data_IF_585670857955
#
_entry.id   IF_585670857955
#
_cell.length_a   1.000
_cell.length_b   1.000
_cell.length_c   1.000
_cell.angle_alpha   90.00
_cell.angle_beta   90.00
_cell.angle_gamma   90.00
#
_symmetry.space_group_name_H-M   'P 1'
#
loop_
_entity.id
_entity.type
_entity.pdbx_description
1 polymer ?
#
# COMPACT_ATOMS: atom_id res chain seq x y z
N UNK A 1 12.38 -11.75 -2.67
CA UNK A 1 12.32 -10.34 -2.88
C UNK A 1 13.65 -9.86 -3.09
N UNK A 2 13.58 -9.32 -4.83
CA UNK A 2 14.65 -8.85 -5.22
C UNK A 2 14.51 -7.29 -5.48
N UNK A 3 14.92 -6.21 -5.97
CA UNK A 3 13.93 -5.01 -6.39
C UNK A 3 15.21 -3.41 -6.19
N UNK A 4 15.40 -2.74 -6.90
CA UNK A 4 15.83 -1.57 -6.80
C UNK A 4 15.32 -0.81 -5.25
N UNK A 5 15.84 -0.31 -4.50
CA UNK A 5 14.54 0.60 -3.63
C UNK A 5 15.65 2.29 -3.48
N UNK A 6 14.55 3.17 -4.11
CA UNK A 6 15.10 4.43 -4.19
C UNK A 6 15.25 5.16 -2.93
N UNK A 7 16.03 6.29 -2.52
CA UNK A 7 16.29 6.79 -1.50
C UNK A 7 16.85 8.31 -1.60
N UNK A 8 16.41 9.24 -0.96
CA UNK A 8 16.85 10.52 -0.41
C UNK A 8 17.84 10.29 0.13
N UNK A 9 19.69 10.52 -0.49
CA UNK A 9 21.12 10.70 0.29
C UNK A 9 21.12 12.14 0.51
N UNK A 10 21.71 12.98 1.35
CA UNK A 10 22.01 14.12 1.30
C UNK A 10 23.38 14.23 1.15
N UNK A 11 24.08 15.05 -0.10
CA UNK A 11 25.21 15.37 -0.63
C UNK A 11 26.27 14.99 0.20
N UNK A 12 26.31 15.37 1.26
CA UNK A 12 27.86 15.14 2.22
C UNK A 12 27.86 13.96 2.31
N UNK A 13 26.40 12.72 2.32
CA UNK A 13 26.72 11.18 3.07
C UNK A 13 26.89 10.64 1.48
N UNK A 14 27.12 10.89 0.26
CA UNK A 14 26.97 10.85 -1.04
C UNK A 14 28.54 9.58 -0.95
N UNK A 15 29.50 9.41 -0.41
CA UNK A 15 30.53 8.87 -0.09
C UNK A 15 30.48 7.28 0.70
N UNK A 16 29.19 7.57 1.53
CA UNK A 16 29.23 6.38 2.96
C UNK A 16 28.25 5.55 2.03
N UNK A 17 26.99 6.24 1.51
CA UNK A 17 26.01 5.70 0.79
C UNK A 17 26.40 4.29 -0.53
N UNK A 18 27.67 5.67 -1.45
CA UNK A 18 28.81 4.37 -2.26
C UNK A 18 29.61 3.27 -1.64
N UNK A 19 29.96 3.79 -0.61
CA UNK A 19 30.63 2.34 0.12
C UNK A 19 29.99 1.57 0.31
N UNK A 20 28.81 1.65 1.10
CA UNK A 20 27.38 0.73 1.24
C UNK A 20 26.76 -0.10 0.07
N UNK A 21 27.46 0.37 -0.99
CA UNK A 21 26.91 -0.73 -2.41
C UNK A 21 25.51 0.13 -2.91
N UNK A 22 24.81 1.35 -2.65
CA UNK A 22 24.12 1.87 -2.94
C UNK A 22 24.77 3.09 -4.70
N UNK A 23 24.41 2.91 -5.61
CA UNK A 23 24.09 3.18 -6.96
C UNK A 23 23.32 5.08 -6.94
N UNK A 24 24.09 5.59 -7.85
CA UNK A 24 23.31 7.06 -8.23
C UNK A 24 22.86 6.28 -9.73
N UNK A 25 21.72 6.86 -9.87
CA UNK A 25 20.57 7.30 -11.19
C UNK A 25 20.97 8.56 -11.80
N UNK A 26 21.54 8.80 -12.42
CA UNK A 26 22.12 9.89 -13.24
C UNK A 26 20.77 10.63 -14.21
N UNK A 27 19.56 10.09 -14.61
CA UNK A 27 18.10 10.23 -15.11
C UNK A 27 17.98 10.48 -14.04
N UNK A 28 17.14 10.11 -13.10
CA UNK A 28 16.66 10.18 -12.09
C UNK A 28 17.08 10.99 -11.23
N UNK A 29 18.09 11.30 -11.11
CA UNK A 29 19.20 12.27 -10.07
C UNK A 29 18.31 11.66 -8.76
N UNK A 30 18.57 10.62 -8.41
CA UNK A 30 18.60 9.92 -7.32
C UNK A 30 19.58 8.32 -6.90
N UNK A 31 19.25 8.20 -5.32
CA UNK A 31 20.31 7.54 -5.15
C UNK A 31 19.50 6.23 -4.94
N UNK A 32 19.98 4.98 -5.52
CA UNK A 32 19.22 3.34 -5.30
C UNK A 32 20.14 2.57 -4.20
N UNK A 33 19.47 1.58 -3.75
CA UNK A 33 20.20 0.15 -3.64
C UNK A 33 19.45 -1.06 -4.30
N UNK A 34 20.31 -1.35 -4.84
CA UNK A 34 19.82 -3.24 -5.70
C UNK A 34 20.51 -4.31 -5.30
N UNK A 35 19.92 -5.09 -4.33
CA UNK A 35 20.76 -6.27 -3.60
C UNK A 35 19.56 -6.74 -2.55
N UNK A 36 19.75 -7.51 -1.79
CA UNK A 36 19.44 -8.09 -0.69
C UNK A 36 18.22 -7.58 -0.01
N UNK A 37 16.95 -7.52 -0.16
CA UNK A 37 16.21 -6.74 1.28
C UNK A 37 16.09 -6.95 2.63
N UNK A 38 17.60 -7.83 2.98
CA UNK A 38 17.85 -7.29 4.25
C UNK A 38 19.11 -6.85 4.85
N UNK A 39 19.54 -6.05 3.73
CA UNK A 39 20.32 -5.57 3.87
C UNK A 39 19.69 -3.42 3.56
N UNK A 40 18.10 -3.67 3.52
CA UNK A 40 17.32 -2.44 3.53
C UNK A 40 18.06 -1.79 5.35
N UNK A 41 17.83 -2.30 6.04
CA UNK A 41 18.30 -1.89 7.78
C UNK A 41 19.47 -0.99 7.20
N UNK A 42 20.64 -1.54 6.33
CA UNK A 42 21.87 -0.47 6.53
C UNK A 42 21.29 0.85 5.94
N UNK A 43 20.74 0.96 5.53
CA UNK A 43 20.51 2.18 4.31
C UNK A 43 19.01 3.08 5.22
N UNK A 44 18.46 2.27 6.52
CA UNK A 44 17.53 2.98 7.12
C UNK A 44 17.46 4.60 7.38
N UNK A 45 18.43 5.04 8.08
CA UNK A 45 18.45 6.53 7.90
C UNK A 45 18.14 7.12 6.63
N UNK A 46 18.41 6.58 5.62
CA UNK A 46 17.46 7.62 4.59
C UNK A 46 16.27 7.29 4.06
N UNK A 47 15.91 6.15 4.09
CA UNK A 47 14.44 5.60 3.69
C UNK A 47 13.64 6.01 4.72
N UNK A 48 13.79 5.66 6.41
CA UNK A 48 12.70 6.10 7.20
C UNK A 48 12.20 7.26 7.27
N UNK A 49 13.70 8.47 6.81
CA UNK A 49 12.87 9.81 7.25
C UNK A 49 12.38 9.78 8.37
N UNK A 50 12.99 9.41 9.65
CA UNK A 50 12.61 9.60 11.05
C UNK A 50 11.33 8.90 11.41
N UNK A 51 10.59 8.40 10.95
CA UNK A 51 9.53 7.53 11.32
C UNK A 51 9.99 6.51 12.24
N UNK A 52 8.98 6.03 12.92
CA UNK A 52 9.14 4.98 13.92
C UNK A 52 8.93 3.26 13.17
N UNK A 53 7.89 3.27 12.44
CA UNK A 53 7.71 2.48 11.37
C UNK A 53 7.90 3.01 9.58
N UNK A 54 8.27 2.27 8.86
CA UNK A 54 8.53 2.32 7.26
C UNK A 54 8.37 1.06 6.67
N UNK A 55 7.41 0.59 5.91
CA UNK A 55 6.60 -0.10 5.40
C UNK A 55 7.47 0.00 3.75
N UNK A 56 7.97 -1.30 3.39
CA UNK A 56 8.60 -1.18 2.16
C UNK A 56 7.97 -2.18 1.54
N UNK A 57 7.35 -1.58 -0.08
CA UNK A 57 6.45 -2.69 -0.27
C UNK A 57 7.21 -3.69 -1.64
N UNK A 58 6.98 -5.00 -1.16
CA UNK A 58 7.57 -5.57 -2.62
C UNK A 58 7.10 -6.24 -3.30
N UNK A 59 7.35 -7.11 -4.44
CA UNK A 59 6.62 -7.09 -5.79
C UNK A 59 5.15 -6.59 -6.21
N UNK A 60 4.14 -6.51 -5.19
CA UNK A 60 2.39 -6.19 -5.72
C UNK A 60 2.28 -5.38 -4.48
N UNK A 61 1.54 -4.14 -5.09
CA UNK A 61 0.58 -3.48 -4.27
C UNK A 61 -0.69 -3.77 -4.99
N UNK A 62 -2.11 -3.04 -4.30
CA UNK A 62 -3.44 -3.74 -4.20
C UNK A 62 -4.11 -2.59 -4.13
N UNK A 63 -5.25 -2.84 -4.71
CA UNK A 63 -6.47 -2.61 -4.71
C UNK A 63 -7.27 -3.37 -4.14
N UNK A 64 -8.35 -3.44 -3.19
CA UNK A 64 -9.02 -3.97 -2.18
C UNK A 64 -10.57 -3.31 -2.34
N UNK A 65 -11.17 -4.17 -3.91
CA UNK A 65 -12.68 -3.73 -3.65
C UNK A 65 -14.30 -4.30 -3.10
N UNK A 66 -14.67 -3.28 -2.75
CA UNK A 66 -15.63 -4.10 -1.76
C UNK A 66 -17.02 -3.16 -1.87
N UNK A 67 -18.30 -3.59 -1.48
CA UNK A 67 -19.54 -3.11 -2.04
C UNK A 67 -20.29 -3.11 -0.29
N UNK A 68 -20.55 -1.67 0.43
CA UNK A 68 -21.40 -1.43 1.11
C UNK A 68 -23.02 -0.73 1.06
N UNK A 69 -23.67 -0.64 1.57
CA UNK A 69 -24.73 0.48 1.66
C UNK A 69 -24.56 1.60 1.99
N UNK A 70 -24.83 2.55 1.61
CA UNK A 70 -24.81 3.81 1.57
C UNK A 70 -25.56 4.26 3.00
N UNK A 71 -25.18 4.74 3.96
CA UNK A 71 -25.76 5.36 5.16
C UNK A 71 -26.51 6.25 5.14
N UNK A 72 -26.78 6.94 4.18
CA UNK A 72 -27.30 8.31 3.92
C UNK A 72 -28.46 7.51 2.96
N UNK A 73 -27.81 7.06 2.12
CA UNK A 73 -29.26 7.02 0.72
C UNK A 73 -29.47 5.88 0.51
N UNK A 74 -28.85 4.59 1.08
CA UNK A 74 -29.33 3.03 1.24
C UNK A 74 -28.67 2.08 0.15
N UNK A 75 -28.11 2.99 -1.18
CA UNK A 75 -28.21 2.55 -2.00
C UNK A 75 -26.78 1.45 -2.54
N UNK A 76 -26.64 0.62 -2.85
CA UNK A 76 -25.00 -0.51 -2.59
C UNK A 76 -24.20 0.58 -3.38
N UNK A 77 -22.92 0.65 -2.95
CA UNK A 77 -21.61 1.32 -3.67
C UNK A 77 -20.73 1.34 -2.73
N UNK A 78 -19.65 1.28 -4.27
CA UNK A 78 -18.41 0.61 -4.01
C UNK A 78 -17.48 1.75 -3.25
N UNK A 79 -16.57 0.74 -2.43
CA UNK A 79 -15.47 1.31 -1.34
C UNK A 79 -14.46 0.63 -2.16
N UNK A 80 -12.99 1.33 -1.82
CA UNK A 80 -11.62 0.67 -1.93
C UNK A 80 -11.01 1.08 -1.02
N UNK A 81 -10.03 -0.35 -0.65
CA UNK A 81 -8.47 -0.18 0.15
C UNK A 81 -8.09 -0.21 -0.77
N UNK A 82 -6.40 -0.04 0.23
CA UNK A 82 -5.30 -0.88 -0.44
C UNK A 82 -4.26 -1.35 0.39
N UNK A 83 -3.33 -2.24 -0.42
CA UNK A 83 -2.53 -3.35 0.24
C UNK A 83 -1.41 -3.71 -0.16
N UNK A 84 -0.86 -4.66 0.52
CA UNK A 84 0.25 -5.46 0.06
C UNK A 84 0.45 -6.35 0.53
N UNK A 85 1.26 -7.37 -0.15
CA UNK A 85 1.46 -8.65 0.16
C UNK A 85 2.98 -8.38 1.00
N UNK A 86 4.06 -9.54 0.06
CA UNK A 86 5.11 -9.45 0.79
C UNK A 86 6.30 -7.70 0.90
N UNK A 87 6.44 -7.53 2.19
CA UNK A 87 7.61 -6.23 2.51
C UNK A 87 8.30 -6.26 3.59
N UNK A 88 8.95 -5.45 3.47
CA UNK A 88 10.37 -5.08 4.96
C UNK A 88 9.39 -4.28 5.76
N UNK A 89 9.20 -4.36 7.00
CA UNK A 89 9.09 -3.73 8.02
C UNK A 89 9.85 -2.69 8.73
N UNK A 90 10.50 -1.63 8.59
CA UNK A 90 11.56 -1.51 9.46
C UNK A 90 11.30 -0.26 10.25
N UNK A 91 12.20 -0.54 11.50
CA UNK A 91 11.64 0.01 12.71
C UNK A 91 12.58 0.67 13.51
N UNK A 92 12.26 1.65 13.57
CA UNK A 92 13.30 3.09 14.26
C UNK A 92 13.18 2.80 16.13
N UNK A 93 14.13 2.36 16.81
CA UNK A 93 14.53 2.24 18.41
C UNK A 93 14.77 3.60 18.81
N UNK A 94 14.05 4.13 19.94
CA UNK A 94 14.20 4.86 20.49
C UNK A 94 16.00 5.36 20.86
N UNK A 95 16.74 4.28 21.05
CA UNK A 95 18.03 4.74 21.07
C UNK A 95 19.10 4.97 19.45
N UNK A 96 18.08 5.25 18.31
CA UNK A 96 17.91 5.81 17.41
C UNK A 96 18.81 4.71 16.54
N UNK A 97 18.74 2.83 16.81
CA UNK A 97 18.77 2.00 16.35
C UNK A 97 17.98 1.61 15.19
N UNK A 98 18.28 0.91 14.51
CA UNK A 98 17.36 0.20 13.42
C UNK A 98 17.03 -1.05 13.41
N UNK A 99 15.72 -2.22 13.34
CA UNK A 99 15.64 -3.05 12.64
C UNK A 99 14.79 -3.46 11.71
N UNK A 100 14.99 -4.65 11.03
CA UNK A 100 13.73 -4.81 9.81
C UNK A 100 13.42 -5.97 10.23
N UNK A 101 12.05 -6.44 9.58
CA UNK A 101 11.44 -7.80 9.58
C UNK A 101 11.04 -7.63 8.03
N UNK A 102 11.44 -9.03 7.80
CA UNK A 102 10.96 -9.24 6.24
C UNK A 102 9.65 -10.30 6.52
N UNK A 103 8.39 -9.76 5.61
CA UNK A 103 7.55 -10.71 5.39
C UNK A 103 7.27 -11.19 4.23
N UNK A 104 7.51 -12.39 3.87
CA UNK A 104 7.07 -13.15 2.61
C UNK A 104 6.41 -14.20 2.51
N UNK A 105 5.86 -15.08 1.76
CA UNK A 105 4.73 -15.58 1.40
C UNK A 105 5.72 -17.33 1.94
N UNK A 106 4.90 -17.67 2.90
CA UNK A 106 4.88 -19.22 3.28
C UNK A 106 4.31 -20.47 2.88
N UNK A 107 4.33 -21.20 2.64
CA UNK A 107 3.75 -22.24 2.32
C UNK A 107 2.11 -22.59 2.64
N UNK A 108 1.31 -21.86 2.33
CA UNK A 108 -0.02 -22.11 2.99
C UNK A 108 -0.32 -20.81 3.70
N UNK A 109 0.49 -20.28 3.51
CA UNK A 109 -0.41 -18.31 4.16
C UNK A 109 0.35 -17.57 2.98
N UNK A 110 -0.34 -16.83 2.25
CA UNK A 110 0.21 -15.82 1.27
C UNK A 110 -0.65 -14.10 2.28
N UNK A 111 -0.18 -13.56 2.71
CA UNK A 111 -0.90 -12.58 3.46
C UNK A 111 -1.06 -11.34 2.44
N UNK A 112 -2.52 -10.71 2.33
CA UNK A 112 -2.75 -9.28 2.21
C UNK A 112 -2.84 -8.38 3.35
N UNK A 113 -2.15 -7.79 3.57
CA UNK A 113 -2.59 -6.52 4.49
C UNK A 113 -3.01 -5.19 4.05
N UNK A 114 -4.21 -4.98 4.48
CA UNK A 114 -5.24 -3.89 3.44
C UNK A 114 -4.86 -2.45 4.36
N UNK A 115 -4.94 -1.09 4.00
CA UNK A 115 -4.62 0.00 3.97
C UNK A 115 -5.24 0.96 3.76
N UNK A 116 -4.92 2.39 4.09
CA UNK A 116 -5.70 3.55 3.56
C UNK A 116 -4.62 4.65 3.82
N UNK A 117 -4.80 5.88 3.35
CA UNK A 117 -4.28 6.90 3.47
C UNK A 117 -5.35 8.02 3.99
N UNK A 118 -4.60 9.32 4.87
CA UNK A 118 -4.68 10.07 4.98
C UNK A 118 -5.15 11.49 4.09
N UNK A 119 -3.64 11.15 3.82
CA UNK A 119 -3.43 12.09 2.42
C UNK A 119 -3.14 11.80 1.06
N UNK A 120 -3.93 11.91 0.35
CA UNK A 120 -3.61 11.79 -1.11
C UNK A 120 -2.38 11.05 -1.50
N UNK A 121 -1.43 12.79 -1.34
CA UNK A 121 -0.30 12.57 -1.73
C UNK A 121 0.66 11.06 -1.00
N UNK A 122 0.29 10.77 -0.29
CA UNK A 122 0.97 9.77 0.12
C UNK A 122 0.67 7.98 -1.01
N UNK A 123 -0.11 8.51 -1.84
CA UNK A 123 -0.37 7.61 -2.85
C UNK A 123 0.33 8.00 -4.20
N UNK A 124 1.02 7.23 -4.79
CA UNK A 124 1.48 7.16 -5.61
C UNK A 124 0.48 7.58 -6.94
N UNK A 125 1.30 8.98 -7.79
CA UNK A 125 0.49 9.69 -8.66
C UNK A 125 -0.24 8.78 -9.62
N UNK A 126 0.35 7.83 -10.25
CA UNK A 126 -0.72 6.78 -11.13
C UNK A 126 -1.62 6.22 -10.82
N UNK A 127 -1.37 5.50 -9.65
CA UNK A 127 -2.56 4.70 -8.83
C UNK A 127 -3.69 5.66 -8.41
N UNK A 128 -2.97 6.89 -7.73
CA UNK A 128 -4.06 7.80 -7.20
C UNK A 128 -5.01 8.43 -8.39
N UNK A 129 -4.69 8.68 -9.65
CA UNK A 129 -5.19 9.13 -11.08
C UNK A 129 -6.47 7.78 -11.22
N UNK A 130 -5.90 6.68 -10.98
CA UNK A 130 -6.84 4.90 -11.44
C UNK A 130 -7.83 5.34 -10.55
N UNK A 131 -7.62 5.34 -9.08
CA UNK A 131 -8.64 5.28 -8.13
C UNK A 131 -9.48 6.58 -8.67
N UNK A 132 -8.96 7.66 -8.43
CA UNK A 132 -10.11 8.91 -8.90
C UNK A 132 -10.96 8.89 -9.84
N UNK A 133 -10.06 7.88 -11.24
CA UNK A 133 -11.14 7.98 -12.17
C UNK A 133 -12.30 7.07 -12.47
N UNK A 134 -11.95 5.51 -11.91
CA UNK A 134 -12.55 4.65 -11.34
C UNK A 134 -13.70 4.27 -10.46
N UNK A 135 -13.31 5.25 -9.25
CA UNK A 135 -14.07 5.11 -8.09
C UNK A 135 -14.27 6.99 -7.61
N UNK A 136 -15.28 6.77 -6.92
CA UNK A 136 -15.64 7.46 -6.12
C UNK A 136 -14.71 7.97 -4.83
N UNK A 137 -13.66 7.88 -5.08
CA UNK A 137 -12.10 8.44 -4.34
C UNK A 137 -11.68 9.66 -4.58
N UNK A 138 -11.84 10.46 -3.37
CA UNK A 138 -11.39 11.93 -3.38
C UNK A 138 -11.75 13.26 -2.21
N UNK A 139 -10.79 14.20 -2.02
CA UNK A 139 -11.26 14.46 -0.88
C UNK A 139 -12.27 15.51 -0.42
N UNK A 140 -12.95 14.95 1.08
CA UNK A 140 -14.16 15.94 1.43
C UNK A 140 -14.21 16.49 2.38
N UNK A 141 -15.41 16.84 3.13
CA UNK A 141 -15.55 17.38 4.15
C UNK A 141 -16.05 16.64 5.46
N UNK A 142 -15.74 15.95 6.70
CA UNK A 142 -16.38 15.25 7.32
C UNK A 142 -16.23 15.94 8.61
N UNK A 143 -17.71 16.25 9.37
CA UNK A 143 -18.15 17.37 10.64
C UNK A 143 -17.20 16.33 11.77
N UNK A 144 -16.52 15.63 11.77
CA UNK A 144 -16.19 14.95 12.79
C UNK A 144 -14.33 15.18 12.74
N UNK A 145 -13.76 14.51 11.19
CA UNK A 145 -12.37 14.80 11.23
C UNK A 145 -11.95 15.67 10.09
N UNK A 146 -13.02 17.28 9.97
CA UNK A 146 -12.55 17.89 8.87
C UNK A 146 -12.08 17.57 7.12
N UNK A 147 -11.27 17.87 6.73
CA UNK A 147 -11.29 17.47 5.48
C UNK A 147 -10.32 16.34 5.46
N UNK A 148 -10.52 15.10 4.99
CA UNK A 148 -10.06 14.21 4.70
C UNK A 148 -10.03 13.54 3.12
N UNK A 149 -9.12 12.65 2.77
CA UNK A 149 -9.22 11.83 1.42
C UNK A 149 -9.78 10.48 1.92
N UNK A 150 -10.93 10.52 1.15
CA UNK A 150 -12.28 9.16 1.74
C UNK A 150 -12.86 8.62 0.72
N UNK A 151 -13.08 7.70 0.77
CA UNK A 151 -14.27 6.85 -0.37
C UNK A 151 -15.58 7.72 0.12
N UNK A 152 -16.28 8.21 -1.38
CA UNK A 152 -17.62 8.77 -1.26
C UNK A 152 -18.74 7.92 -2.17
N UNK A 153 -20.19 8.02 -1.64
CA UNK A 153 -21.13 7.08 -2.01
C UNK A 153 -21.21 7.14 -3.37
N UNK A 154 -20.98 6.55 -4.48
CA UNK A 154 -21.27 6.53 -5.57
C UNK A 154 -22.50 6.96 -6.27
N UNK A 155 -23.64 7.54 -5.63
CA UNK A 155 -24.83 7.88 -5.84
C UNK A 155 -25.10 9.28 -5.15
N UNK A 156 -24.66 9.49 -3.87
CA UNK A 156 -25.21 10.95 -2.97
C UNK A 156 -23.82 11.47 -2.88
N UNK A 157 -22.76 11.14 -3.36
CA UNK A 157 -22.17 11.70 -3.02
C UNK A 157 -21.22 11.66 -1.03
N UNK A 158 -22.10 11.09 -0.78
CA UNK A 158 -21.22 11.49 0.74
C UNK A 158 -20.16 10.51 1.02
N UNK A 159 -19.45 11.39 2.30
CA UNK A 159 -18.57 10.29 2.61
C UNK A 159 -19.04 9.33 3.44
N UNK A 160 -17.99 7.93 2.47
CA UNK A 160 -18.71 6.61 3.50
C UNK A 160 -17.82 6.45 4.70
N UNK A 161 -16.69 7.46 4.94
CA UNK A 161 -15.61 7.16 6.23
C UNK A 161 -14.64 6.69 6.07
N UNK A 162 -13.34 7.05 6.37
CA UNK A 162 -12.21 6.12 6.35
C UNK A 162 -12.18 4.97 8.11
N UNK A 163 -12.94 5.16 8.91
CA UNK A 163 -13.06 4.35 10.20
C UNK A 163 -13.47 3.29 9.92
N UNK A 164 -14.27 3.10 9.49
CA UNK A 164 -15.07 1.97 8.49
C UNK A 164 -14.10 0.72 7.88
N UNK A 165 -12.89 1.36 7.21
CA UNK A 165 -11.83 0.64 6.49
C UNK A 165 -11.47 -0.64 7.83
N UNK A 166 -11.05 -0.29 9.13
CA UNK A 166 -10.33 -1.10 9.93
C UNK A 166 -11.11 -1.62 11.05
N UNK A 167 -12.57 -1.65 10.83
CA UNK A 167 -13.48 -2.47 12.04
C UNK A 167 -14.16 -3.78 11.28
N UNK A 168 -14.53 -4.50 12.32
CA UNK A 168 -15.34 -5.78 12.28
C UNK A 168 -16.27 -5.35 11.19
N UNK A 169 -17.03 -4.48 10.80
CA UNK A 169 -18.14 -4.63 9.84
C UNK A 169 -17.78 -3.80 8.47
N UNK A 170 -16.40 -3.48 8.37
CA UNK A 170 -16.21 -3.21 7.50
C UNK A 170 -16.31 -3.91 6.23
N UNK A 171 -16.56 -3.51 4.84
CA UNK A 171 -16.80 -4.78 3.58
C UNK A 171 -15.43 -5.35 3.62
N UNK A 172 -14.43 -4.35 3.65
CA UNK A 172 -13.10 -4.72 3.37
C UNK A 172 -11.96 -5.28 4.34
N UNK A 173 -12.23 -5.42 5.58
CA UNK A 173 -11.56 -6.42 6.88
C UNK A 173 -11.68 -7.66 6.98
N UNK A 174 -11.24 -8.80 7.20
CA UNK A 174 -11.10 -10.11 7.75
C UNK A 174 -11.06 -10.16 9.30
N UNK A 175 -11.46 -8.59 9.70
CA UNK A 175 -11.37 -8.83 11.91
C UNK A 175 -12.41 -9.81 12.11
N UNK A 176 -12.97 -10.55 11.74
CA UNK A 176 -14.25 -11.13 12.14
C UNK A 176 -13.56 -12.57 12.37
N UNK A 177 -13.66 -14.00 13.42
CA UNK A 177 -13.22 -14.89 13.84
C UNK A 177 -13.37 -15.78 12.13
N UNK A 178 -12.38 -16.96 12.01
CA UNK A 178 -12.37 -17.50 10.89
C UNK A 178 -13.99 -18.24 10.65
N UNK A 179 -14.43 -18.59 9.50
CA UNK A 179 -16.30 -19.59 9.53
C UNK A 179 -16.48 -19.01 8.52
N UNK A 180 -17.56 -19.41 7.98
CA UNK A 180 -18.30 -19.60 6.73
C UNK A 180 -18.79 -17.72 6.87
N UNK A 181 -19.08 -17.21 7.47
CA UNK A 181 -19.41 -15.36 7.37
C UNK A 181 -18.38 -14.76 6.76
N UNK A 182 -17.11 -15.33 7.36
CA UNK A 182 -16.01 -14.57 6.59
C UNK A 182 -15.41 -14.84 5.24
N UNK A 183 -15.57 -16.03 5.39
CA UNK A 183 -15.02 -16.58 4.09
C UNK A 183 -16.41 -16.22 2.71
N UNK A 184 -17.40 -16.09 3.13
CA UNK A 184 -18.77 -14.89 2.07
C UNK A 184 -18.33 -13.66 2.08
N UNK A 185 -17.73 -13.36 3.31
CA UNK A 185 -17.50 -11.78 3.12
C UNK A 185 -16.38 -11.75 2.14
N UNK A 186 -15.11 -12.11 2.22
CA UNK A 186 -14.06 -12.05 1.60
C UNK A 186 -14.41 -12.76 0.29
N UNK A 187 -14.84 -13.36 -0.15
CA UNK A 187 -15.56 -14.13 -1.56
C UNK A 187 -16.15 -12.60 -2.59
N UNK A 188 -16.68 -11.97 -2.02
CA UNK A 188 -17.21 -10.79 -2.56
C UNK A 188 -16.23 -10.12 -3.11
N UNK A 189 -15.04 -10.07 -2.04
CA UNK A 189 -14.01 -8.88 -2.92
C UNK A 189 -13.47 -9.22 -3.91
N UNK A 190 -13.49 -8.40 -5.17
CA UNK A 190 -12.18 -8.09 -5.89
C UNK A 190 -10.81 -7.30 -5.43
N UNK A 191 -10.18 -7.99 -5.84
CA UNK A 191 -8.05 -7.62 -5.26
C UNK A 191 -8.07 -7.43 -6.78
N UNK A 192 -7.20 -6.54 -6.95
CA UNK A 192 -6.42 -6.03 -8.16
C UNK A 192 -5.02 -6.15 -7.49
N UNK A 193 -3.98 -7.02 -8.27
CA UNK A 193 -2.75 -7.24 -8.20
C UNK A 193 -1.95 -6.06 -9.22
N UNK A 194 -1.08 -5.10 -8.75
CA UNK A 194 -0.13 -4.14 -9.45
C UNK A 194 0.93 -4.68 -9.09
N UNK A 195 1.69 -5.33 -10.02
CA UNK A 195 3.07 -5.64 -9.89
C UNK A 195 3.59 -4.52 -10.15
N UNK A 196 4.98 -4.05 -9.36
CA UNK A 196 5.85 -3.32 -9.19
C UNK A 196 7.12 -3.64 -9.46
N UNK A 197 7.78 -3.09 -10.30
CA UNK A 197 9.29 -3.28 -10.95
C UNK A 197 10.57 -3.00 -10.13
N UNK A 198 10.07 -1.81 -9.09
CA UNK A 198 10.77 -1.53 -7.73
C UNK A 198 10.31 -1.48 -6.78
N UNK A 199 11.29 -1.49 -5.59
CA UNK A 199 10.07 -1.78 -4.16
C UNK A 199 10.06 -0.22 -3.67
N UNK A 200 8.83 0.18 -2.57
CA UNK A 200 8.41 1.32 -3.00
C UNK A 200 8.32 1.43 -1.28
N UNK A 201 8.65 3.06 -0.85
CA UNK A 201 8.44 3.28 0.45
C UNK A 201 7.14 3.67 0.93
N UNK A 202 5.95 2.88 1.60
CA UNK A 202 5.01 3.06 1.67
C UNK A 202 4.66 4.01 3.25
N UNK A 203 3.88 5.31 2.92
CA UNK A 203 3.44 5.63 4.24
C UNK A 203 1.69 5.58 4.63
N UNK A 204 1.38 4.62 4.11
CA UNK A 204 0.08 3.54 4.47
C UNK A 204 -0.19 3.50 5.78
N UNK A 205 -1.30 3.36 6.39
CA UNK A 205 -1.83 3.61 7.52
C UNK A 205 -2.51 1.44 7.69
N UNK A 206 -1.49 0.78 7.78
CA UNK A 206 -1.71 -1.19 7.97
C UNK A 206 -2.98 -1.40 8.80
N UNK A 207 -3.84 -2.24 8.52
CA UNK A 207 -4.63 -3.34 9.40
C UNK A 207 -4.18 -4.55 9.49
N UNK A 208 -3.90 -4.96 10.67
CA UNK A 208 -2.79 -6.25 11.12
C UNK A 208 -3.82 -6.90 11.36
N UNK A 209 -3.97 -8.35 11.32
CA UNK A 209 -4.98 -9.15 11.57
C UNK A 209 -4.62 -10.70 11.67
N UNK A 210 -5.03 -11.33 12.19
CA UNK A 210 -4.68 -13.36 12.28
C UNK A 210 -5.46 -13.73 11.10
N UNK A 211 -6.40 -13.21 10.14
CA UNK A 211 -7.29 -13.37 8.96
C UNK A 211 -6.55 -12.91 7.78
N UNK A 212 -5.15 -12.21 7.92
CA UNK A 212 -5.01 -11.36 6.47
C UNK A 212 -4.28 -12.38 5.50
N UNK A 213 -4.01 -13.78 5.61
CA UNK A 213 -3.73 -14.56 4.82
C UNK A 213 -4.67 -14.99 4.11
N UNK A 214 -6.17 -15.06 4.59
CA UNK A 214 -7.63 -15.25 3.88
C UNK A 214 -8.11 -14.78 2.24
N UNK A 215 -7.19 -13.48 2.85
CA UNK A 215 -7.79 -12.53 0.97
C UNK A 215 -7.82 -13.21 0.31
N UNK A 216 -6.52 -13.04 0.02
CA UNK A 216 -5.61 -14.37 -1.48
C UNK A 216 -6.52 -14.97 -1.69
N UNK A 217 -7.12 -16.31 -0.24
CA UNK A 217 -7.63 -17.28 -0.64
C UNK A 217 -8.54 -17.28 -0.71
N UNK A 218 -9.94 -16.67 -0.76
CA UNK A 218 -11.13 -16.34 -0.13
C UNK A 218 -11.59 -14.90 -1.62
N UNK A 219 -10.66 -14.10 -1.89
CA UNK A 219 -11.35 -12.92 -2.59
C UNK A 219 -11.04 -13.34 -3.91
N UNK A 220 -11.47 -12.85 -5.27
CA UNK A 220 -11.47 -12.94 -7.03
C UNK A 220 -10.27 -12.01 -7.18
N UNK A 221 -9.10 -12.53 -7.34
CA UNK A 221 -8.15 -12.02 -7.56
C UNK A 221 -7.82 -11.34 -9.46
N UNK A 222 -7.29 -10.54 -9.35
CA UNK A 222 -7.23 -10.00 -11.13
C UNK A 222 -5.77 -9.29 -10.98
N UNK A 223 -5.38 -9.37 -11.80
CA UNK A 223 -4.41 -8.73 -12.45
C UNK A 223 -4.39 -7.39 -13.18
N UNK A 224 -3.96 -6.49 -12.58
CA UNK A 224 -4.57 -5.08 -13.13
C UNK A 224 -3.44 -4.65 -13.66
N UNK A 225 -3.04 -4.27 -14.77
CA UNK A 225 -2.28 -3.33 -15.85
C UNK A 225 -2.66 -1.80 -15.36
N UNK A 226 -2.12 -1.19 -14.55
CA UNK A 226 -1.72 0.71 -14.07
C UNK A 226 -1.56 0.93 -14.92
N UNK A 227 -2.56 1.96 -16.14
CA UNK A 227 -1.47 3.36 -16.92
C UNK A 227 -1.02 4.11 -16.33
N UNK A 228 0.40 4.33 -16.83
CA UNK A 228 0.41 4.37 -18.10
C UNK A 228 1.54 3.43 -18.71
N UNK A 229 1.69 1.72 -17.55
CA UNK A 229 2.37 1.05 -17.54
C UNK A 229 2.59 0.42 -19.30
N UNK A 230 3.60 0.39 -19.78
CA UNK A 230 4.20 -0.04 -21.11
C UNK A 230 4.19 -1.61 -20.57
N UNK A 231 4.57 -1.85 -19.40
CA UNK A 231 4.29 -3.31 -19.27
C UNK A 231 3.49 -3.82 -18.90
N UNK A 232 3.13 -5.48 -19.08
CA UNK A 232 1.71 -6.03 -19.23
C UNK A 232 2.28 -7.09 -17.21
N UNK A 233 2.72 -6.81 -17.02
CA UNK A 233 2.93 -7.66 -15.60
C UNK A 233 3.46 -6.60 -14.08
N UNK A 234 4.17 -5.87 -14.87
CA UNK A 234 4.57 -4.45 -13.64
C UNK A 234 4.79 -3.36 -14.07
N UNK A 235 4.85 -2.02 -13.28
CA UNK A 235 4.48 -0.46 -13.33
C UNK A 235 5.89 -0.45 -12.79
N UNK A 236 6.98 0.30 -13.44
CA UNK A 236 8.05 0.54 -13.20
C UNK A 236 7.31 2.34 -12.28
N UNK A 237 8.83 2.40 -11.42
CA UNK A 237 8.57 3.87 -10.41
C UNK A 237 8.84 5.24 -11.66
N UNK A 238 9.55 5.08 -12.70
CA UNK A 238 9.11 6.31 -13.63
C UNK A 238 7.15 6.42 -13.74
N UNK A 239 7.20 5.51 -14.17
CA UNK A 239 5.61 5.57 -14.66
C UNK A 239 4.22 5.95 -13.69
N UNK A 240 5.04 5.04 -12.56
CA UNK A 240 4.17 5.31 -11.09
C UNK A 240 3.74 6.20 -10.52
N UNK A 241 5.26 7.24 -10.96
CA UNK A 241 5.71 8.11 -10.50
C UNK A 241 5.61 9.43 -10.87
N UNK A 242 5.49 9.22 -12.53
CA UNK A 242 5.33 10.01 -13.43
C UNK A 242 7.07 11.44 -13.38
N UNK A 243 8.11 10.58 -13.54
CA UNK A 243 9.41 11.29 -13.30
C UNK A 243 10.52 10.81 -14.25
#
# INVERSE_FOLDING_TARGET
>A
MHGKLYMSVPYAEKDIAKAMGAKWDSKRKKWYYEGPVRDYVKFAKWIACGRELTIIACEYIYIVEGVQNCFKCKKPTRVVGLGIGEHVALFQHEDGSYESEIIEDVVGYEPLYVAWVEDESAIPPALLRYLQKNYNVHKGFSKTAGECFANHCDHCGVIQGNFYLFEEDSPLTALIPDGPELQEKLRKLKIYSIGIDENLVLDWHFGYGDNDGLYLKYGTIKDLKLPPSQYDDVITYEELYGV
#
